data_IF_028879989475
#
_entry.id   IF_028879989475
#
_cell.length_a   1.000
_cell.length_b   1.000
_cell.length_c   1.000
_cell.angle_alpha   90.00
_cell.angle_beta   90.00
_cell.angle_gamma   90.00
#
_symmetry.space_group_name_H-M   'P 1'
#
loop_
_entity.id
_entity.type
_entity.pdbx_description
1 polymer ?
#
# COMPACT_ATOMS: atom_id res chain seq x y z
N UNK A 1 8.10 -24.06 16.57
CA UNK A 1 6.80 -23.68 15.98
C UNK A 1 5.67 -23.53 17.10
N UNK A 2 5.40 -22.34 16.91
CA UNK A 2 3.85 -22.22 17.78
C UNK A 2 2.96 -22.98 17.06
N UNK A 3 2.64 -23.91 17.55
CA UNK A 3 1.42 -24.62 16.70
C UNK A 3 0.19 -23.71 16.58
N UNK A 4 -0.45 -23.42 15.72
CA UNK A 4 -1.76 -22.67 16.09
C UNK A 4 -2.37 -23.75 17.03
N UNK A 5 -3.35 -22.95 17.41
CA UNK A 5 -4.61 -23.71 18.44
C UNK A 5 -5.39 -23.46 17.96
N UNK A 6 -5.79 -24.04 17.13
CA UNK A 6 -7.38 -24.60 16.23
C UNK A 6 -8.51 -24.39 17.26
N UNK A 7 -8.56 -24.89 17.80
CA UNK A 7 -9.96 -24.61 19.59
C UNK A 7 -10.22 -22.78 19.66
N UNK A 8 -8.99 -21.74 19.27
CA UNK A 8 -9.37 -20.70 19.58
C UNK A 8 -10.26 -20.33 17.92
N UNK A 9 -10.27 -20.73 17.16
CA UNK A 9 -11.62 -20.93 16.14
C UNK A 9 -13.03 -21.28 16.06
N UNK A 10 -13.57 -21.97 17.68
CA UNK A 10 -14.65 -23.22 17.19
C UNK A 10 -15.90 -21.82 18.27
N UNK A 11 -15.24 -20.83 18.85
CA UNK A 11 -16.33 -20.24 19.23
C UNK A 11 -16.87 -19.30 18.49
N UNK A 12 -17.83 -19.01 19.46
CA UNK A 12 -18.85 -17.82 18.99
C UNK A 12 -18.16 -16.59 18.84
N UNK A 13 -18.35 -15.83 17.10
CA UNK A 13 -17.63 -14.55 17.22
C UNK A 13 -17.63 -13.39 18.32
N UNK A 14 -18.71 -13.53 19.04
CA UNK A 14 -19.11 -12.07 19.95
C UNK A 14 -17.46 -12.86 21.41
N UNK A 15 -17.04 -13.87 21.63
CA UNK A 15 -16.35 -14.24 22.50
C UNK A 15 -15.08 -14.68 22.00
N UNK A 16 -14.73 -13.86 21.05
CA UNK A 16 -13.32 -14.70 20.39
C UNK A 16 -12.50 -13.36 20.64
N UNK A 17 -10.98 -13.69 20.82
CA UNK A 17 -10.35 -12.53 21.03
C UNK A 17 -9.81 -12.15 19.37
N UNK A 18 -9.24 -10.46 19.47
CA UNK A 18 -8.95 -10.12 18.40
C UNK A 18 -8.09 -9.80 18.05
N UNK A 19 -7.02 -9.94 17.49
CA UNK A 19 -5.88 -10.26 16.87
C UNK A 19 -5.37 -8.80 16.32
N UNK A 20 -4.33 -8.26 16.94
CA UNK A 20 -3.59 -6.95 16.29
C UNK A 20 -4.32 -6.10 16.71
N UNK A 21 -5.20 -5.50 17.75
CA UNK A 21 -5.97 -4.57 17.82
C UNK A 21 -6.98 -4.20 17.43
N UNK A 22 -7.76 -5.18 16.76
CA UNK A 22 -8.52 -4.93 15.88
C UNK A 22 -10.17 -5.11 16.01
N UNK A 23 -11.33 -4.51 15.87
CA UNK A 23 -12.45 -3.89 16.34
C UNK A 23 -12.85 -5.46 16.39
N UNK A 24 -13.32 -5.61 17.52
CA UNK A 24 -14.43 -7.27 17.91
C UNK A 24 -15.26 -7.12 17.69
N UNK A 25 -16.30 -6.18 17.22
CA UNK A 25 -17.42 -6.24 16.26
C UNK A 25 -17.07 -5.45 14.98
N UNK A 26 -17.51 -6.35 14.06
CA UNK A 26 -17.12 -6.63 12.57
C UNK A 26 -18.19 -5.09 11.83
N UNK A 27 -18.10 -4.81 10.98
CA UNK A 27 -19.08 -4.07 10.36
C UNK A 27 -18.75 -3.99 9.03
N UNK A 28 -19.38 -3.52 8.05
CA UNK A 28 -19.37 -3.49 6.81
C UNK A 28 -20.21 -1.62 6.29
N UNK A 29 -19.22 -0.86 5.79
CA UNK A 29 -20.19 0.26 5.33
C UNK A 29 -21.52 -0.03 4.53
N UNK A 30 -22.38 0.34 4.62
CA UNK A 30 -23.44 -0.15 3.36
C UNK A 30 -23.66 1.05 1.77
N UNK A 31 -22.81 2.21 1.96
CA UNK A 31 -22.42 3.12 1.19
C UNK A 31 -21.72 2.68 0.09
N UNK A 32 -20.41 1.50 0.74
CA UNK A 32 -19.48 1.17 -0.38
C UNK A 32 -18.35 0.00 0.30
N UNK A 33 -18.88 -1.12 1.05
CA UNK A 33 -18.55 -2.45 1.48
C UNK A 33 -17.23 -2.03 2.28
N UNK A 34 -16.51 -0.95 2.87
CA UNK A 34 -15.25 -1.02 3.34
C UNK A 34 -15.55 -1.24 5.04
N UNK A 35 -14.54 -2.16 5.34
CA UNK A 35 -15.08 -2.96 6.47
C UNK A 35 -14.06 -1.66 7.61
N UNK A 36 -14.86 -1.93 8.65
CA UNK A 36 -14.16 -1.18 10.15
C UNK A 36 -12.60 -2.26 10.65
N UNK A 37 -12.73 -3.25 9.83
CA UNK A 37 -10.82 -4.28 9.99
C UNK A 37 -10.01 -3.50 9.20
N UNK A 38 -10.51 -2.15 8.58
CA UNK A 38 -8.88 -1.80 7.52
C UNK A 38 -8.56 -1.01 8.52
N UNK A 39 -7.08 -1.44 8.33
CA UNK A 39 -6.34 -0.25 9.44
C UNK A 39 -6.03 1.16 8.74
N UNK A 40 -5.92 1.90 9.62
CA UNK A 40 -5.36 3.28 8.44
C UNK A 40 -3.95 2.98 7.90
N UNK A 41 -3.76 3.71 6.97
CA UNK A 41 -2.39 3.50 5.82
C UNK A 41 -0.79 3.97 6.82
N UNK A 42 -0.90 4.60 7.79
CA UNK A 42 -0.21 5.00 8.99
C UNK A 42 -0.05 3.65 9.29
N UNK A 43 -1.06 3.20 10.09
CA UNK A 43 -1.11 1.82 10.97
C UNK A 43 -0.43 0.63 10.35
N UNK A 44 -0.92 0.48 8.85
CA UNK A 44 -0.48 -0.61 8.00
C UNK A 44 1.24 -0.15 7.44
N UNK A 45 1.73 0.85 7.36
CA UNK A 45 2.80 0.85 6.87
C UNK A 45 3.39 0.94 8.35
N UNK A 46 3.23 1.20 9.17
CA UNK A 46 4.28 1.80 10.61
C UNK A 46 4.20 0.21 11.65
N UNK A 47 3.89 -0.63 11.25
CA UNK A 47 3.52 -1.51 12.34
C UNK A 47 4.07 -1.75 13.40
N UNK A 48 4.09 -1.72 14.78
CA UNK A 48 4.10 -2.53 15.60
C UNK A 48 2.96 -3.10 16.01
N UNK A 49 2.82 -4.64 16.28
CA UNK A 49 1.62 -4.93 16.64
C UNK A 49 0.40 -4.90 16.87
N UNK A 50 1.10 -4.15 18.27
CA UNK A 50 0.11 -3.56 19.88
C UNK A 50 -0.77 -2.60 19.33
N UNK A 51 -0.13 -2.01 17.90
CA UNK A 51 -0.88 -0.02 17.66
C UNK A 51 -2.24 -0.30 16.72
N UNK A 52 -2.16 -1.29 16.17
CA UNK A 52 -3.35 -1.12 14.31
C UNK A 52 -4.48 -0.20 15.38
N UNK A 53 -4.10 1.24 14.55
CA UNK A 53 -5.51 1.62 14.38
C UNK A 53 -6.57 1.24 13.10
N UNK A 54 -7.60 1.18 13.29
CA UNK A 54 -8.42 0.99 11.96
C UNK A 54 -9.34 2.41 11.67
N UNK A 55 -9.46 2.39 10.31
CA UNK A 55 -10.62 3.47 9.89
C UNK A 55 -11.81 3.65 10.49
N UNK A 56 -11.97 5.02 10.97
CA UNK A 56 -13.35 5.30 11.58
C UNK A 56 -14.84 4.83 11.35
N UNK A 57 -15.67 4.61 11.61
CA UNK A 57 -17.14 4.77 11.85
C UNK A 57 -17.76 5.43 11.96
N UNK A 58 -18.37 6.31 11.38
CA UNK A 58 -19.52 6.90 12.49
C UNK A 58 -20.98 7.10 11.79
N UNK A 59 -21.79 6.31 12.78
CA UNK A 59 -23.27 5.91 12.44
C UNK A 59 -23.35 5.11 11.26
N UNK A 60 -22.48 4.51 11.18
CA UNK A 60 -21.96 2.98 10.44
C UNK A 60 -21.50 3.14 9.00
N UNK A 61 -21.67 4.43 9.15
CA UNK A 61 -20.84 4.69 7.43
C UNK A 61 -18.85 5.02 7.63
N UNK A 62 -18.33 4.44 6.96
CA UNK A 62 -16.83 4.82 7.31
C UNK A 62 -16.28 6.03 6.66
N UNK A 63 -15.15 6.44 7.09
CA UNK A 63 -14.61 7.69 6.82
C UNK A 63 -14.36 8.39 5.47
N UNK A 64 -13.97 6.92 4.64
CA UNK A 64 -13.80 7.30 3.08
C UNK A 64 -15.05 7.93 2.14
N UNK A 65 -16.37 7.13 2.86
CA UNK A 65 -17.33 7.41 2.19
C UNK A 65 -17.75 9.13 2.61
N UNK A 66 -17.61 9.41 3.92
CA UNK A 66 -17.74 10.91 4.62
C UNK A 66 -16.63 12.06 3.65
N UNK A 67 -15.05 11.37 3.66
CA UNK A 67 -14.52 12.12 2.72
C UNK A 67 -15.36 12.45 1.18
N UNK A 68 -15.46 11.53 0.77
CA UNK A 68 -16.70 11.76 -0.53
C UNK A 68 -17.41 12.41 -0.57
N UNK A 69 -18.05 12.42 0.23
CA UNK A 69 -19.30 13.67 0.32
C UNK A 69 -19.08 15.08 0.23
N UNK A 70 -17.56 14.94 1.00
CA UNK A 70 -17.21 16.55 1.54
C UNK A 70 -16.45 16.57 -0.12
N UNK A 71 -15.74 15.83 -0.95
CA UNK A 71 -14.90 16.01 -2.08
C UNK A 71 -16.06 16.36 -3.21
N UNK A 72 -17.25 16.15 -3.24
CA UNK A 72 -18.39 16.62 -4.12
C UNK A 72 -18.76 17.77 -3.78
N UNK A 73 -18.58 18.88 -2.59
CA UNK A 73 -18.88 20.19 -1.81
C UNK A 73 -17.14 21.03 -2.31
N UNK A 74 -16.21 20.65 -2.70
CA UNK A 74 -15.41 21.28 -3.04
C UNK A 74 -15.26 21.97 -4.09
N UNK A 75 -14.99 23.16 -3.70
CA UNK A 75 -14.36 24.45 -4.87
C UNK A 75 -13.35 23.82 -5.78
N UNK A 76 -13.38 22.81 -6.85
CA UNK A 76 -11.92 22.42 -7.77
C UNK A 76 -11.35 23.15 -8.38
N UNK A 77 -12.06 24.44 -8.79
CA UNK A 77 -11.52 25.52 -9.68
C UNK A 77 -10.19 26.40 -8.41
N UNK A 78 -11.26 27.01 -7.52
CA UNK A 78 -10.33 27.23 -6.06
C UNK A 78 -8.99 26.51 -6.43
N UNK A 79 -8.93 25.07 -5.94
CA UNK A 79 -8.24 24.14 -5.65
C UNK A 79 -6.92 24.17 -6.72
N UNK A 80 -7.27 24.34 -8.06
CA UNK A 80 -6.57 24.24 -9.27
C UNK A 80 -5.65 25.77 -8.98
N UNK A 81 -6.62 26.76 -8.69
CA UNK A 81 -5.66 28.07 -8.37
C UNK A 81 -4.83 27.98 -7.43
N UNK A 82 -5.25 27.28 -6.59
CA UNK A 82 -4.22 27.49 -5.41
C UNK A 82 -3.08 26.17 -5.47
N UNK A 83 -3.21 25.59 -6.37
CA UNK A 83 -1.71 24.71 -6.62
C UNK A 83 -1.48 25.83 -7.98
N UNK A 84 -1.80 26.32 -8.99
CA UNK A 84 -0.50 27.11 -9.44
C UNK A 84 0.14 27.91 -8.81
N UNK A 85 -0.86 28.17 -8.03
CA UNK A 85 -0.07 29.74 -6.97
C UNK A 85 1.30 28.92 -6.07
N UNK A 86 1.33 27.97 -5.76
CA UNK A 86 2.15 26.68 -4.97
C UNK A 86 3.07 26.24 -6.39
N UNK A 87 2.62 25.66 -7.30
CA UNK A 87 3.93 26.04 -8.47
C UNK A 87 4.70 26.63 -8.88
N UNK A 88 4.04 27.84 -9.21
CA UNK A 88 4.85 29.04 -9.49
C UNK A 88 5.63 29.94 -8.80
N UNK A 89 5.88 29.03 -7.01
CA UNK A 89 6.27 29.28 -6.22
C UNK A 89 8.17 28.49 -6.35
N UNK A 90 7.49 27.41 -6.99
CA UNK A 90 8.72 26.39 -6.48
C UNK A 90 9.21 26.16 -8.03
N UNK A 91 8.70 27.22 -8.77
CA UNK A 91 9.45 26.87 -10.14
C UNK A 91 10.63 27.42 -10.23
N UNK A 92 11.89 26.60 -10.67
CA UNK A 92 13.22 27.04 -11.24
C UNK A 92 13.51 28.18 -11.72
N UNK A 93 14.20 28.73 -11.32
CA UNK A 93 14.93 30.19 -12.08
C UNK A 93 15.94 29.97 -13.48
N UNK A 94 16.43 28.58 -12.68
CA UNK A 94 17.97 28.43 -13.63
C UNK A 94 18.31 27.44 -14.29
N UNK A 95 16.79 26.26 -14.72
CA UNK A 95 16.67 25.42 -15.73
C UNK A 95 16.71 24.03 -14.90
N UNK A 96 17.00 24.28 -13.10
CA UNK A 96 17.05 23.00 -12.60
C UNK A 96 15.64 22.16 -12.29
N UNK A 97 15.62 21.32 -12.06
CA UNK A 97 14.07 20.79 -11.59
C UNK A 97 12.88 21.51 -10.79
N UNK A 98 12.05 21.63 -10.71
CA UNK A 98 10.72 22.62 -10.25
C UNK A 98 10.14 21.47 -8.93
N UNK A 99 10.09 20.14 -9.16
CA UNK A 99 9.52 19.30 -7.98
C UNK A 99 9.94 17.63 -8.59
N UNK A 100 9.98 17.33 -7.47
CA UNK A 100 9.97 15.87 -7.41
C UNK A 100 8.78 15.06 -7.58
N UNK A 101 8.55 14.04 -8.23
CA UNK A 101 7.21 13.01 -8.43
C UNK A 101 7.12 11.52 -8.04
N UNK A 102 7.83 11.18 -7.09
CA UNK A 102 7.52 9.71 -6.63
C UNK A 102 6.39 8.78 -7.76
N UNK A 103 6.96 7.38 -8.14
CA UNK A 103 6.44 6.53 -8.87
C UNK A 103 6.86 5.13 -9.53
N UNK A 104 6.50 4.22 -9.93
CA UNK A 104 6.99 2.89 -10.60
C UNK A 104 6.59 3.05 -12.13
N UNK A 105 5.98 4.31 -12.73
CA UNK A 105 5.52 4.14 -14.07
C UNK A 105 3.91 3.82 -14.91
N UNK A 106 3.65 3.34 -13.09
CA UNK A 106 2.09 2.95 -13.15
C UNK A 106 1.47 4.48 -13.57
N UNK A 107 -0.12 3.85 -14.01
CA UNK A 107 -1.18 4.99 -13.93
C UNK A 107 -0.81 6.24 -13.54
N UNK A 108 -0.99 6.32 -12.13
CA UNK A 108 -1.32 7.05 -10.85
C UNK A 108 -0.12 8.24 -11.24
N UNK A 109 1.31 7.53 -11.11
CA UNK A 109 2.24 8.14 -11.31
C UNK A 109 2.66 8.97 -13.08
N UNK A 110 2.18 8.21 -13.99
CA UNK A 110 2.14 8.81 -14.78
C UNK A 110 1.29 10.51 -14.90
N UNK A 111 0.21 9.74 -14.57
CA UNK A 111 -1.20 11.20 -14.56
C UNK A 111 -0.72 12.33 -13.91
N UNK A 112 0.04 11.98 -12.82
CA UNK A 112 0.75 13.14 -11.96
C UNK A 112 1.47 14.09 -12.70
N UNK A 113 2.85 13.13 -13.14
CA UNK A 113 3.82 13.63 -13.94
C UNK A 113 3.75 14.33 -15.24
N UNK A 114 3.07 14.04 -16.27
CA UNK A 114 2.34 14.44 -17.50
C UNK A 114 1.42 15.60 -17.35
N UNK A 115 0.81 15.59 -16.24
CA UNK A 115 -0.34 16.55 -16.12
C UNK A 115 0.69 18.07 -15.41
N UNK A 116 1.53 17.60 -14.68
CA UNK A 116 2.55 18.56 -14.03
C UNK A 116 3.42 19.24 -14.98
N UNK A 117 4.00 18.21 -16.13
CA UNK A 117 4.85 18.75 -17.12
C UNK A 117 4.21 19.68 -18.64
N UNK A 118 2.78 18.85 -18.87
CA UNK A 118 1.95 19.39 -20.10
C UNK A 118 1.35 20.04 -20.14
N UNK A 119 0.67 20.05 -18.86
CA UNK A 119 -1.01 21.04 -18.10
C UNK A 119 0.10 22.18 -17.71
N UNK A 120 0.70 21.90 -16.73
CA UNK A 120 1.31 23.09 -15.46
C UNK A 120 2.64 23.67 -16.42
N UNK A 121 3.15 22.65 -16.90
CA UNK A 121 4.57 23.67 -17.74
C UNK A 121 5.72 23.86 -16.57
N UNK A 122 5.51 22.95 -15.56
CA UNK A 122 6.62 22.07 -14.65
C UNK A 122 8.01 21.48 -15.38
N UNK A 123 9.09 21.59 -14.62
CA UNK A 123 9.90 20.80 -15.34
C UNK A 123 10.47 19.55 -14.13
N UNK A 124 9.39 18.42 -13.67
CA UNK A 124 9.17 17.38 -12.90
C UNK A 124 10.47 16.62 -13.06
N UNK A 125 11.24 15.92 -11.89
CA UNK A 125 11.90 14.88 -12.17
C UNK A 125 11.59 13.48 -11.63
N UNK A 126 11.38 12.51 -12.19
CA UNK A 126 10.74 11.57 -11.45
C UNK A 126 11.96 10.34 -10.90
N UNK A 127 11.47 9.71 -9.62
CA UNK A 127 12.02 8.73 -8.73
C UNK A 127 11.52 7.17 -8.36
N UNK A 128 11.70 6.59 -8.66
CA UNK A 128 11.26 5.20 -8.82
C UNK A 128 12.29 4.50 -7.01
N UNK A 129 11.48 4.31 -6.52
CA UNK A 129 12.27 2.80 -5.84
C UNK A 129 11.87 1.47 -6.02
N UNK A 130 13.05 1.03 -6.49
CA UNK A 130 12.53 -0.21 -7.15
C UNK A 130 11.50 -1.47 -6.55
N UNK A 131 10.47 -1.93 -7.59
CA UNK A 131 9.86 -3.41 -6.57
C UNK A 131 10.90 -4.61 -6.05
N UNK A 132 10.47 -5.56 -5.95
CA UNK A 132 11.10 -6.47 -5.08
C UNK A 132 11.61 -7.65 -6.45
N UNK A 133 10.88 -7.63 -7.34
CA UNK A 133 10.37 -8.36 -8.53
C UNK A 133 10.14 -7.56 -9.93
N UNK A 134 10.55 -7.24 -10.33
CA UNK A 134 9.85 -6.46 -11.77
C UNK A 134 8.68 -7.35 -12.76
N UNK A 135 8.03 -7.78 -12.56
CA UNK A 135 7.14 -7.58 -13.55
C UNK A 135 7.40 -7.60 -15.44
N UNK A 136 7.59 -8.29 -16.15
CA UNK A 136 8.03 -7.66 -18.04
C UNK A 136 7.18 -6.49 -18.11
N UNK A 137 5.49 -6.23 -18.00
CA UNK A 137 4.83 -4.95 -18.29
C UNK A 137 5.01 -3.90 -17.71
N UNK A 138 5.69 -4.31 -15.89
CA UNK A 138 6.00 -3.55 -15.12
C UNK A 138 7.06 -2.65 -15.53
N UNK A 139 8.54 -3.51 -16.08
CA UNK A 139 9.50 -2.59 -16.80
C UNK A 139 9.05 -1.81 -17.88
N UNK A 140 8.62 -2.64 -18.60
CA UNK A 140 7.98 -1.64 -19.55
C UNK A 140 7.27 -0.65 -19.43
N UNK A 141 6.77 -0.53 -18.33
CA UNK A 141 5.93 1.14 -17.95
C UNK A 141 6.80 1.71 -17.46
N UNK A 142 8.52 1.33 -16.80
CA UNK A 142 8.88 2.55 -16.37
C UNK A 142 9.44 3.09 -17.53
N UNK A 143 9.95 1.92 -18.50
CA UNK A 143 10.48 2.54 -19.90
C UNK A 143 9.79 3.74 -20.34
N UNK A 144 8.27 3.32 -20.69
CA UNK A 144 7.38 3.99 -21.43
C UNK A 144 7.19 5.54 -20.63
N UNK A 145 7.11 5.39 -19.83
CA UNK A 145 7.34 6.35 -18.90
C UNK A 145 8.31 7.39 -18.92
N UNK A 146 9.77 7.22 -18.84
CA UNK A 146 10.78 7.99 -19.43
C UNK A 146 10.42 8.02 -20.62
N UNK A 147 10.00 7.29 -22.06
CA UNK A 147 9.94 7.53 -23.16
C UNK A 147 8.86 8.77 -23.44
N UNK A 148 8.12 8.46 -22.61
CA UNK A 148 7.02 10.05 -22.39
C UNK A 148 7.56 11.38 -22.22
N UNK A 149 8.96 11.26 -21.94
CA UNK A 149 9.69 12.38 -21.07
C UNK A 149 10.56 13.21 -20.01
N UNK A 150 10.24 12.06 -19.14
CA UNK A 150 10.71 12.02 -17.91
C UNK A 150 11.96 11.40 -18.02
N UNK A 151 12.86 12.53 -16.87
CA UNK A 151 13.71 11.81 -16.57
C UNK A 151 14.05 10.91 -15.12
N UNK A 152 14.29 10.06 -15.25
CA UNK A 152 13.93 9.07 -14.14
C UNK A 152 14.85 8.57 -13.12
N UNK A 153 14.73 8.77 -11.72
CA UNK A 153 16.07 7.90 -10.82
C UNK A 153 15.85 6.55 -10.17
N UNK A 154 16.39 5.61 -10.52
CA UNK A 154 15.89 4.46 -9.88
C UNK A 154 16.60 3.58 -8.84
N UNK A 155 16.29 4.11 -7.92
CA UNK A 155 16.79 3.66 -6.71
C UNK A 155 16.78 2.09 -6.66
N UNK A 156 17.66 1.14 -6.61
CA UNK A 156 17.74 -0.09 -6.37
C UNK A 156 18.74 -0.50 -4.55
N UNK A 157 17.73 -0.72 -4.17
CA UNK A 157 18.17 -0.93 -2.69
C UNK A 157 19.58 -2.11 -2.26
N UNK A 158 20.53 -2.59 -1.63
CA UNK A 158 20.86 -3.36 -1.33
C UNK A 158 20.46 -5.09 -1.04
N UNK A 159 19.94 -5.36 -2.22
CA UNK A 159 19.31 -6.48 -2.63
C UNK A 159 19.04 -7.67 -1.58
N UNK A 160 20.59 -7.79 -0.62
CA UNK A 160 20.27 -8.93 0.02
C UNK A 160 19.71 -8.26 1.48
N UNK A 161 19.82 -6.89 1.61
CA UNK A 161 19.24 -6.20 3.14
C UNK A 161 17.60 -6.29 2.71
N UNK A 162 17.16 -5.90 1.24
CA UNK A 162 16.23 -5.81 0.86
C UNK A 162 15.27 -7.19 0.98
N UNK A 163 15.83 -8.38 0.72
CA UNK A 163 15.55 -9.35 0.85
C UNK A 163 15.08 -9.84 2.12
N UNK A 164 16.17 -9.47 2.98
CA UNK A 164 16.19 -10.25 4.59
C UNK A 164 15.14 -9.03 4.97
N UNK A 165 15.19 -8.14 5.05
CA UNK A 165 13.62 -7.39 5.58
C UNK A 165 11.93 -7.67 4.92
N UNK A 166 12.41 -8.16 3.57
CA UNK A 166 11.35 -8.55 3.11
C UNK A 166 10.31 -10.06 4.24
N UNK A 167 11.94 -10.80 4.30
CA UNK A 167 11.31 -11.90 5.01
C UNK A 167 11.33 -11.72 6.58
N UNK A 168 11.84 -10.77 7.35
CA UNK A 168 11.05 -10.74 8.23
C UNK A 168 9.80 -9.95 8.58
N UNK A 169 9.80 -8.85 7.58
CA UNK A 169 8.15 -8.13 7.74
C UNK A 169 7.13 -9.58 7.53
N UNK A 170 7.59 -10.69 6.55
CA UNK A 170 6.53 -11.99 6.28
C UNK A 170 6.71 -12.88 7.52
N UNK A 171 7.82 -13.13 8.25
CA UNK A 171 7.44 -13.93 9.54
C UNK A 171 7.06 -12.72 11.35
N UNK A 172 7.42 -11.75 11.29
CA UNK A 172 6.86 -10.82 12.18
C UNK A 172 6.09 -10.32 12.19
N UNK A 173 4.84 -9.82 11.22
CA UNK A 173 3.84 -9.11 10.52
C UNK A 173 2.68 -9.49 9.81
N UNK A 174 3.43 -10.54 9.05
CA UNK A 174 2.59 -11.11 7.50
C UNK A 174 2.68 -10.05 6.76
N UNK A 175 2.94 -9.25 6.21
CA UNK A 175 3.92 -8.07 5.65
C UNK A 175 4.76 -7.70 4.49
N UNK A 176 5.15 -8.87 4.29
CA UNK A 176 5.74 -9.02 3.28
C UNK A 176 6.63 -7.58 2.28
N UNK A 177 5.62 -6.64 2.06
CA UNK A 177 5.82 -5.27 1.11
C UNK A 177 6.09 -4.40 1.88
N UNK A 178 6.18 -4.38 3.07
CA UNK A 178 6.35 -3.64 4.23
C UNK A 178 7.60 -2.90 3.29
N UNK A 179 8.79 -3.44 3.57
CA UNK A 179 10.32 -2.63 3.49
C UNK A 179 9.87 -1.69 1.90
N UNK A 180 9.25 -2.14 1.26
CA UNK A 180 8.88 -1.49 -0.07
C UNK A 180 8.10 -0.14 0.03
N UNK A 181 6.70 -0.79 0.48
CA UNK A 181 6.00 0.94 0.81
C UNK A 181 6.94 1.80 1.69
N UNK A 182 7.50 1.19 2.82
CA UNK A 182 8.74 2.54 3.41
C UNK A 182 9.68 2.72 2.43
N UNK A 183 10.26 2.35 1.66
CA UNK A 183 11.15 2.71 1.02
C UNK A 183 10.72 3.87 -0.14
N UNK A 184 9.56 3.55 -1.18
CA UNK A 184 8.96 4.32 -1.75
C UNK A 184 8.13 5.58 -1.57
N UNK A 185 8.09 5.94 -0.14
CA UNK A 185 7.35 6.81 0.67
C UNK A 185 8.47 7.55 1.49
N UNK A 186 9.59 6.97 1.94
CA UNK A 186 10.68 7.52 2.55
C UNK A 186 11.72 7.84 1.71
N UNK A 187 11.66 7.52 0.63
CA UNK A 187 13.35 7.87 -0.05
C UNK A 187 13.18 8.96 -1.17
N UNK A 188 11.76 9.08 -1.81
CA UNK A 188 12.03 10.56 -2.75
C UNK A 188 12.00 11.75 -1.71
N UNK A 189 11.75 11.96 -0.44
CA UNK A 189 12.13 13.24 0.38
C UNK A 189 13.71 13.17 0.50
N UNK A 190 14.66 11.83 0.76
CA UNK A 190 16.20 11.57 0.54
C UNK A 190 16.38 12.68 -0.77
N UNK A 191 15.87 11.96 -1.59
CA UNK A 191 16.60 11.74 -3.25
C UNK A 191 16.03 13.78 -3.34
N UNK A 192 14.95 14.34 -3.16
CA UNK A 192 15.10 15.58 -3.12
C UNK A 192 15.68 16.84 -2.18
N UNK A 193 16.35 16.19 -1.21
CA UNK A 193 16.89 16.68 -0.16
C UNK A 193 18.65 16.53 -0.96
N UNK A 194 18.69 15.55 -1.58
CA UNK A 194 20.16 15.54 -2.58
C UNK A 194 20.08 16.15 -3.45
N UNK A 195 19.52 16.78 -4.42
CA UNK A 195 18.80 17.05 -5.37
C UNK A 195 18.40 18.71 -5.13
N UNK A 196 18.39 19.12 -4.11
CA UNK A 196 17.85 20.36 -3.24
C UNK A 196 16.82 21.07 -4.20
N UNK A 197 15.64 19.85 -4.30
CA UNK A 197 13.95 20.22 -5.11
C UNK A 197 13.72 20.06 -3.95
N UNK A 198 13.32 21.40 -3.21
CA UNK A 198 12.44 21.30 -2.40
C UNK A 198 11.05 20.23 -2.28
N UNK A 199 10.52 20.73 -3.38
CA UNK A 199 8.68 19.76 -3.58
C UNK A 199 8.74 18.87 -3.96
N UNK A 200 7.97 18.09 -3.30
CA UNK A 200 7.31 16.42 -3.51
C UNK A 200 6.10 16.53 -4.31
N UNK A 201 5.98 16.07 -4.91
CA UNK A 201 4.12 15.43 -5.03
C UNK A 201 3.81 14.49 -5.38
N UNK A 202 3.15 13.81 -4.21
CA UNK A 202 2.37 12.59 -4.45
C UNK A 202 1.32 12.49 -5.10
N UNK A 203 0.54 10.93 -5.94
CA UNK A 203 -0.26 10.96 -6.12
C UNK A 203 -1.64 11.48 -5.15
N UNK A 204 -1.91 10.26 -4.42
CA UNK A 204 -2.98 10.19 -3.64
C UNK A 204 -2.70 10.28 -2.25
N UNK A 205 -3.79 10.88 -1.83
CA UNK A 205 -3.54 11.50 -0.12
C UNK A 205 -4.22 9.83 0.53
N UNK A 206 -4.08 9.51 1.98
CA UNK A 206 -4.49 8.23 2.30
C UNK A 206 -6.09 8.54 2.66
N UNK A 207 -6.42 9.67 2.88
CA UNK A 207 -7.69 10.44 3.25
C UNK A 207 -8.72 9.58 1.84
N UNK A 208 -8.40 9.39 0.94
CA UNK A 208 -8.84 8.21 -0.19
C UNK A 208 -9.67 7.04 0.40
N UNK A 209 -8.37 6.59 1.01
CA UNK A 209 -9.10 5.04 1.58
C UNK A 209 -9.49 5.42 3.38
N UNK A 210 -10.02 6.38 3.55
CA UNK A 210 -10.48 6.23 4.93
C UNK A 210 -9.56 6.83 6.08
N UNK A 211 -8.58 6.95 5.64
CA UNK A 211 -7.61 7.73 6.70
C UNK A 211 -7.77 8.83 7.38
N UNK A 212 -7.37 9.47 8.16
CA UNK A 212 -8.17 10.59 8.97
C UNK A 212 -8.18 11.56 8.19
N UNK A 213 -9.59 12.42 8.58
CA UNK A 213 -10.03 13.62 7.59
C UNK A 213 -8.78 14.75 7.35
N UNK A 214 -8.01 14.62 8.64
CA UNK A 214 -7.04 16.08 9.11
C UNK A 214 -5.92 15.75 7.92
N UNK A 215 -5.95 14.54 7.01
CA UNK A 215 -5.01 14.35 6.25
C UNK A 215 -5.66 14.78 4.70
N UNK A 216 -6.68 15.25 4.78
CA UNK A 216 -7.29 15.36 3.24
C UNK A 216 -7.19 16.99 3.58
N UNK A 217 -7.95 17.85 4.55
CA UNK A 217 -7.76 18.84 5.06
C UNK A 217 -6.24 19.77 4.65
N UNK A 218 -5.11 18.89 4.99
CA UNK A 218 -4.20 19.81 4.71
C UNK A 218 -3.65 19.21 2.73
N UNK A 219 -3.34 20.31 2.68
CA UNK A 219 -2.35 20.42 1.34
C UNK A 219 -0.68 19.63 1.36
N UNK A 220 -0.31 19.84 2.76
CA UNK A 220 1.14 19.25 3.11
C UNK A 220 0.89 17.97 3.95
N UNK A 221 2.30 17.29 3.56
CA UNK A 221 1.70 15.70 4.54
C UNK A 221 3.38 15.82 5.48
N UNK A 222 3.60 16.34 5.69
CA UNK A 222 5.15 16.32 6.86
C UNK A 222 5.04 15.46 7.25
N UNK A 223 4.05 15.21 8.08
CA UNK A 223 3.98 13.84 9.48
C UNK A 223 4.23 12.29 8.76
N UNK A 224 3.92 12.38 7.74
CA UNK A 224 4.05 10.79 6.85
C UNK A 224 5.33 10.55 6.34
N UNK A 225 6.24 11.31 6.19
CA UNK A 225 7.57 11.60 5.91
C UNK A 225 8.98 11.93 6.96
N UNK A 226 8.30 11.88 7.89
CA UNK A 226 9.30 12.24 9.28
C UNK A 226 9.59 11.83 10.45
N UNK A 227 10.52 11.66 11.55
CA UNK A 227 10.30 11.19 12.65
C UNK A 227 10.87 12.08 13.59
N UNK A 228 10.60 11.82 14.53
CA UNK A 228 10.64 12.58 15.99
C UNK A 228 12.05 12.08 16.63
N UNK A 229 11.93 10.76 17.09
CA UNK A 229 12.94 9.99 17.75
C UNK A 229 12.99 8.66 17.48
N UNK A 230 14.78 8.06 17.27
CA UNK A 230 14.77 6.62 16.39
C UNK A 230 13.99 5.23 17.25
N UNK A 231 13.15 5.69 18.21
CA UNK A 231 12.88 4.80 18.90
C UNK A 231 11.17 4.41 18.72
N UNK A 232 10.84 5.68 17.85
CA UNK A 232 9.53 5.20 16.76
C UNK A 232 9.50 4.59 15.31
N UNK A 233 11.15 4.00 15.21
CA UNK A 233 10.75 3.97 13.83
C UNK A 233 11.12 2.25 13.73
N UNK A 234 10.26 1.55 13.16
CA UNK A 234 10.07 0.16 13.10
C UNK A 234 10.45 -0.09 12.03
N UNK A 235 10.68 -1.23 11.24
CA UNK A 235 10.89 -1.76 10.17
C UNK A 235 11.26 -2.95 9.73
N UNK A 236 10.07 -3.86 9.31
CA UNK A 236 10.11 -5.38 8.94
C UNK A 236 9.19 -5.69 10.29
N UNK A 237 8.35 -5.19 11.14
CA UNK A 237 8.68 -5.43 12.61
C UNK A 237 9.32 -5.50 13.54
N UNK A 238 10.48 -5.16 13.26
CA UNK A 238 11.89 -5.18 14.32
C UNK A 238 11.79 -3.52 14.72
N UNK A 239 12.32 -3.16 15.96
CA UNK A 239 13.25 -2.20 16.32
C UNK A 239 14.11 -1.92 15.40
N UNK A 240 14.96 -0.35 15.77
CA UNK A 240 16.04 -0.41 15.13
C UNK A 240 17.42 -1.68 15.81
N UNK A 241 17.24 -1.66 17.58
CA UNK A 241 18.17 -1.65 17.89
C UNK A 241 17.99 -3.64 17.64
N UNK A 242 16.94 -3.88 17.15
CA UNK A 242 16.82 -5.44 16.90
C UNK A 242 17.39 -5.54 15.82
N UNK A 243 17.62 -4.78 14.86
CA UNK A 243 17.92 -5.23 13.58
C UNK A 243 19.32 -5.03 13.41
N UNK A 244 19.98 -3.98 14.34
CA UNK A 244 21.59 -3.79 14.60
C UNK A 244 21.81 -4.84 15.70
N UNK A 245 21.70 -5.86 16.29
CA UNK A 245 21.73 -7.04 17.09
C UNK A 245 21.52 -7.97 15.86
N UNK A 246 20.77 -8.14 14.62
CA UNK A 246 21.27 -8.94 13.76
C UNK A 246 21.98 -8.80 13.29
N UNK A 247 23.00 -7.51 13.04
CA UNK A 247 24.47 -6.84 12.01
C UNK A 247 23.90 -6.64 11.02
N UNK A 248 23.15 -5.79 10.93
CA UNK A 248 22.76 -4.66 10.07
C UNK A 248 23.09 -3.17 10.02
N UNK A 249 23.37 -2.47 9.86
CA UNK A 249 23.95 -1.30 10.39
C UNK A 249 22.98 -0.19 9.22
N UNK A 250 23.14 1.22 10.21
CA UNK A 250 22.73 1.99 9.84
C UNK A 250 22.36 2.91 8.32
N UNK A 251 22.92 2.69 7.35
CA UNK A 251 23.48 2.72 6.55
C UNK A 251 22.54 1.57 5.58
N UNK A 252 22.68 0.01 6.00
CA UNK A 252 21.49 -0.66 5.23
C UNK A 252 20.04 -0.22 5.49
N UNK A 253 19.83 0.19 6.55
CA UNK A 253 18.50 0.51 7.09
C UNK A 253 17.80 2.09 6.20
N UNK A 254 18.75 2.93 6.18
CA UNK A 254 18.90 4.40 5.49
C UNK A 254 17.72 4.43 4.03
N UNK A 255 17.86 3.58 3.45
CA UNK A 255 17.09 3.85 2.16
C UNK A 255 15.30 3.57 2.51
N UNK A 256 15.23 3.12 3.74
CA UNK A 256 13.79 2.55 4.08
C UNK A 256 13.20 3.79 4.99
N UNK A 257 14.46 4.03 6.11
CA UNK A 257 13.75 5.24 7.04
C UNK A 257 13.09 6.50 6.79
N UNK A 258 12.53 7.51 7.34
CA UNK A 258 11.87 8.59 6.92
C UNK A 258 13.01 9.32 7.45
N UNK A 259 13.07 10.50 7.06
CA UNK A 259 13.76 11.87 7.53
C UNK A 259 13.59 12.06 8.67
N UNK A 260 15.05 12.55 9.28
CA UNK A 260 14.52 13.42 10.83
C UNK A 260 13.82 14.74 10.31
N UNK A 261 12.71 14.95 11.58
CA UNK A 261 11.92 16.14 11.30
C UNK A 261 12.82 17.29 10.83
N UNK A 262 13.65 17.54 12.15
CA UNK A 262 15.37 18.70 11.53
C UNK A 262 15.12 18.50 10.24
N UNK A 263 15.69 17.80 9.90
CA UNK A 263 16.59 17.39 8.65
C UNK A 263 15.75 18.02 7.24
N UNK A 264 14.24 17.84 7.53
CA UNK A 264 13.36 17.86 6.44
C UNK A 264 13.00 19.33 6.82
N UNK A 265 12.82 20.24 8.01
CA UNK A 265 12.61 21.62 7.85
C UNK A 265 13.74 22.56 7.45
N UNK A 266 15.34 21.94 7.90
CA UNK A 266 16.38 22.74 7.55
C UNK A 266 16.54 22.25 6.00
N UNK A 267 15.66 21.36 5.15
CA UNK A 267 16.19 21.35 3.29
C UNK A 267 14.99 22.13 2.85
N UNK A 268 13.98 22.72 3.83
CA UNK A 268 12.73 23.82 3.39
C UNK A 268 11.36 22.73 1.85
N UNK A 269 11.42 21.19 2.61
CA UNK A 269 11.04 20.22 1.88
C UNK A 269 9.58 20.46 2.35
N UNK A 270 8.67 20.15 0.92
CA UNK A 270 7.41 20.29 0.99
C UNK A 270 7.07 19.27 0.44
N UNK A 271 5.91 18.30 1.03
CA UNK A 271 5.07 17.15 0.60
C UNK A 271 3.59 17.41 -0.08
N UNK A 272 2.94 16.98 -0.87
CA UNK A 272 1.79 17.47 -0.93
C UNK A 272 0.79 15.91 -1.77
N UNK A 273 0.10 16.33 -1.73
CA UNK A 273 -0.68 14.96 -2.77
C UNK A 273 -1.60 16.01 -3.40
N UNK A 274 -1.32 15.37 -4.92
CA UNK A 274 -2.12 15.91 -5.83
C UNK A 274 -3.60 15.94 -5.83
N UNK A 275 -3.95 15.26 -5.00
CA UNK A 275 -5.65 14.63 -4.77
C UNK A 275 -5.92 15.60 -4.27
N UNK A 276 -4.86 16.43 -2.95
CA UNK A 276 -5.79 17.44 -2.87
C UNK A 276 -6.77 18.85 -3.64
N UNK A 277 -5.65 18.91 -4.41
CA UNK A 277 -5.61 19.61 -6.30
C UNK A 277 -6.63 19.68 -7.00
N UNK A 278 -6.61 18.34 -7.07
CA UNK A 278 -7.69 17.41 -8.50
C UNK A 278 -8.31 16.20 -7.99
N UNK A 279 -9.61 16.23 -7.93
CA UNK A 279 -10.60 15.32 -8.29
C UNK A 279 -9.79 13.84 -8.36
N UNK A 280 -9.35 13.17 -7.25
CA UNK A 280 -8.47 11.80 -7.66
C UNK A 280 -9.62 10.73 -8.22
N UNK A 281 -9.85 10.58 -9.15
CA UNK A 281 -10.30 9.36 -9.94
C UNK A 281 -9.34 8.04 -10.71
N UNK A 282 -9.67 6.74 -10.35
CA UNK A 282 -8.33 6.19 -10.34
C UNK A 282 -8.58 5.59 -12.01
N UNK A 283 -9.53 5.28 -12.17
CA UNK A 283 -10.28 4.76 -13.49
C UNK A 283 -9.53 6.04 -14.47
N UNK A 284 -10.06 7.24 -14.19
CA UNK A 284 -10.11 8.15 -15.34
C UNK A 284 -8.06 8.51 -15.55
N UNK A 285 -7.49 8.28 -14.07
CA UNK A 285 -6.13 8.19 -14.39
C UNK A 285 -5.61 7.59 -14.97
N UNK A 286 -6.69 6.26 -15.12
CA UNK A 286 -5.74 4.80 -16.14
C UNK A 286 -6.38 5.30 -17.98
N UNK A 287 -7.27 6.12 -17.97
CA UNK A 287 -8.02 6.43 -19.08
C UNK A 287 -6.86 7.41 -19.74
N UNK A 288 -6.77 8.43 -18.59
CA UNK A 288 -5.70 9.45 -19.38
C UNK A 288 -4.64 8.96 -19.71
N UNK A 289 -3.67 8.14 -18.59
CA UNK A 289 -2.36 7.27 -19.04
C UNK A 289 -2.68 6.34 -20.65
N UNK A 290 -3.48 5.74 -20.66
CA UNK A 290 -3.55 5.33 -22.07
C UNK A 290 -3.89 6.10 -22.97
N UNK A 291 -4.14 7.31 -22.99
CA UNK A 291 -4.77 8.05 -24.25
C UNK A 291 -3.12 8.92 -24.45
N UNK A 292 -2.81 9.75 -23.40
CA UNK A 292 -1.20 10.11 -23.10
C UNK A 292 0.06 9.23 -23.32
N UNK A 293 0.05 7.97 -23.30
CA UNK A 293 1.18 7.30 -23.18
C UNK A 293 0.71 5.95 -24.32
N UNK A 294 2.29 4.89 -24.18
CA UNK A 294 2.29 3.46 -24.43
C UNK A 294 2.19 2.48 -23.20
N UNK A 295 1.36 2.79 -22.26
CA UNK A 295 1.25 2.14 -21.31
C UNK A 295 0.85 0.70 -21.29
N UNK A 296 0.84 -0.30 -20.71
CA UNK A 296 1.01 -1.56 -21.18
C UNK A 296 0.04 -1.91 -19.54
N UNK A 297 -1.08 -2.52 -19.91
CA UNK A 297 -1.78 -3.59 -18.93
C UNK A 297 -0.97 -4.83 -18.78
N UNK A 298 -1.57 -5.95 -17.66
CA UNK A 298 -1.23 -6.85 -17.73
C UNK A 298 -1.79 -7.89 -18.31
N UNK A 299 -1.53 -8.97 -19.11
CA UNK A 299 -2.13 -9.61 -20.00
C UNK A 299 -3.29 -10.22 -18.86
N UNK A 300 -3.15 -10.88 -17.62
CA UNK A 300 -3.70 -11.26 -16.85
C UNK A 300 -4.27 -10.46 -15.92
N UNK A 301 -5.13 -10.20 -15.27
CA UNK A 301 -5.78 -9.53 -14.24
C UNK A 301 -5.10 -10.02 -12.60
N UNK A 302 -4.38 -9.43 -12.19
CA UNK A 302 -3.50 -9.43 -10.32
C UNK A 302 -4.62 -10.14 -9.96
N UNK A 303 -4.28 -11.02 -9.22
CA UNK A 303 -4.62 -11.94 -8.33
C UNK A 303 -5.14 -11.58 -7.11
N UNK A 304 -6.72 -12.15 -6.83
CA UNK A 304 -7.23 -11.43 -6.03
C UNK A 304 -8.20 -9.84 -6.13
N UNK A 305 -8.02 -9.81 -7.24
CA UNK A 305 -8.90 -8.37 -8.05
C UNK A 305 -9.10 -9.02 -9.42
N UNK A 306 -10.20 -8.16 -10.29
CA UNK A 306 -10.33 -8.15 -11.22
C UNK A 306 -9.65 -7.32 -12.68
N UNK A 307 -8.91 -6.62 -11.70
CA UNK A 307 -7.89 -5.65 -12.51
C UNK A 307 -6.83 -5.69 -13.18
N UNK A 308 -6.82 -5.50 -13.85
CA UNK A 308 -5.66 -5.62 -15.00
C UNK A 308 -4.38 -4.65 -15.05
N UNK A 309 -4.69 -3.27 -14.59
CA UNK A 309 -3.70 -2.13 -14.58
C UNK A 309 -3.33 -1.62 -13.59
N UNK A 310 -3.68 -2.02 -12.13
CA UNK A 310 -3.41 -1.70 -10.45
C UNK A 310 -2.52 -2.67 -10.01
N UNK A 311 -1.71 -2.79 -9.17
CA UNK A 311 -0.76 -4.15 -8.73
C UNK A 311 0.17 -4.73 -9.77
N UNK A 312 0.75 -3.82 -10.47
CA UNK A 312 1.16 -5.00 -11.85
C UNK A 312 2.74 -4.98 -12.04
N UNK A 313 3.00 -4.15 -11.25
CA UNK A 313 4.45 -4.02 -11.26
C UNK A 313 5.52 -4.74 -10.38
N UNK A 314 5.08 -5.57 -9.63
CA UNK A 314 6.12 -6.31 -8.93
C UNK A 314 5.42 -7.76 -8.70
N UNK A 315 6.15 -8.38 -9.27
CA UNK A 315 5.74 -9.78 -8.17
C UNK A 315 5.04 -10.31 -7.27
N UNK A 316 5.62 -9.50 -6.27
CA UNK A 316 5.11 -9.77 -4.95
C UNK A 316 3.83 -8.84 -4.09
N UNK A 317 3.30 -8.10 -5.62
CA UNK A 317 1.78 -7.80 -4.80
C UNK A 317 1.00 -8.83 -4.83
N UNK A 318 0.74 -9.95 -5.50
CA UNK A 318 -0.57 -10.76 -5.45
C UNK A 318 -0.11 -11.46 -4.03
N UNK A 319 0.90 -11.77 -3.88
CA UNK A 319 0.99 -12.17 -2.05
C UNK A 319 0.93 -11.17 -1.26
N UNK A 320 1.36 -10.03 -1.41
CA UNK A 320 1.26 -8.77 -0.34
C UNK A 320 -1.12 -8.70 -0.15
N UNK A 321 -1.49 -8.55 -1.12
CA UNK A 321 -2.99 -8.79 -1.21
C UNK A 321 -3.58 -9.73 -0.78
N UNK A 322 -3.08 -11.46 -1.05
CA UNK A 322 -3.58 -12.38 -0.12
C UNK A 322 -2.87 -12.31 1.52
N UNK A 323 -2.08 -11.73 2.28
CA UNK A 323 -1.66 -11.66 3.32
C UNK A 323 -2.16 -10.81 3.93
N UNK A 324 -2.44 -9.79 3.34
CA UNK A 324 -3.37 -8.74 3.64
C UNK A 324 -5.24 -9.22 4.03
N UNK A 325 -5.50 -10.20 2.86
CA UNK A 325 -6.84 -10.98 3.31
C UNK A 325 -6.77 -11.83 4.57
N UNK A 326 -5.93 -12.40 4.66
CA UNK A 326 -5.42 -13.57 6.29
C UNK A 326 -5.29 -12.70 7.20
N UNK A 327 -4.74 -11.48 7.13
CA UNK A 327 -4.91 -10.78 8.62
C UNK A 327 -6.60 -9.93 8.78
N UNK A 328 -6.65 -9.88 7.56
CA UNK A 328 -7.60 -8.45 8.00
C UNK A 328 -8.94 -8.53 7.42
N UNK A 329 -9.30 -9.56 6.69
CA UNK A 329 -10.88 -10.26 5.92
C UNK A 329 -10.99 -9.36 4.81
N UNK A 330 -10.36 -8.63 4.40
CA UNK A 330 -10.56 -7.65 2.82
C UNK A 330 -9.31 -8.56 2.31
N UNK A 331 -9.63 -8.39 1.29
CA UNK A 331 -8.65 -8.41 -0.24
C UNK A 331 -8.67 -7.10 -1.10
N UNK A 332 -7.98 -7.55 -2.28
CA UNK A 332 -7.80 -6.60 -3.16
C UNK A 332 -9.43 -6.03 -3.59
N UNK A 333 -10.22 -7.05 -3.82
CA UNK A 333 -11.18 -6.60 -5.02
C UNK A 333 -12.26 -5.77 -3.62
N UNK A 334 -12.10 -5.75 -2.53
CA UNK A 334 -12.66 -5.08 -1.21
C UNK A 334 -12.25 -3.70 -1.65
N UNK A 335 -11.13 -3.73 -1.77
CA UNK A 335 -10.36 -2.41 -1.56
C UNK A 335 -10.39 -1.63 -3.29
N UNK A 336 -10.49 -2.45 -4.23
CA UNK A 336 -10.63 -1.90 -6.02
C UNK A 336 -12.71 -1.46 -5.63
N UNK A 337 -13.14 -2.47 -5.06
CA UNK A 337 -14.69 -1.87 -5.63
C UNK A 337 -15.31 -0.72 -4.79
N UNK A 338 -14.54 -0.67 -3.38
CA UNK A 338 -15.17 0.60 -2.02
C UNK A 338 -14.96 2.14 -3.18
N UNK A 339 -13.24 2.04 -4.13
CA UNK A 339 -12.88 3.00 -4.77
C UNK A 339 -14.22 3.55 -6.14
N UNK A 340 -14.28 2.33 -7.01
CA UNK A 340 -15.12 2.61 -7.84
C UNK A 340 -16.64 2.67 -7.46
N UNK A 341 -17.18 1.96 -6.74
CA UNK A 341 -18.36 2.55 -6.21
C UNK A 341 -19.10 4.20 -5.44
N UNK A 342 -17.81 4.63 -4.78
CA UNK A 342 -17.42 5.77 -4.55
C UNK A 342 -17.34 6.67 -5.59
N UNK A 343 -16.99 6.47 -6.53
CA UNK A 343 -16.70 7.18 -7.79
C UNK A 343 -18.05 6.81 -8.63
N UNK A 344 -18.72 6.14 -8.61
CA UNK A 344 -19.90 6.06 -9.57
C UNK A 344 -19.70 4.71 -10.35
N UNK A 345 -18.58 4.28 -10.67
CA UNK A 345 -18.10 3.40 -12.04
C UNK A 345 -18.65 2.07 -11.93
N UNK A 346 -19.11 1.83 -10.64
CA UNK A 346 -19.74 -0.12 -10.82
C UNK A 346 -20.91 0.61 -9.64
N UNK A 347 -22.15 -0.30 -9.79
CA UNK A 347 -23.29 -0.27 -9.31
C UNK A 347 -22.69 -1.30 -7.66
N UNK A 348 -23.54 -1.12 -6.54
CA UNK A 348 -23.67 -2.30 -5.23
C UNK A 348 -23.80 -3.76 -5.43
N UNK A 349 -24.83 -3.74 -6.27
CA UNK A 349 -24.62 -5.05 -6.60
C UNK A 349 -23.76 -5.89 -7.26
N UNK A 350 -22.98 -4.95 -8.35
CA UNK A 350 -21.66 -5.75 -8.93
C UNK A 350 -20.72 -5.69 -8.30
N UNK A 351 -20.40 -4.60 -7.48
CA UNK A 351 -19.13 -4.62 -6.49
C UNK A 351 -19.42 -5.63 -5.63
N UNK A 352 -21.19 -6.46 -4.93
CA UNK A 352 -20.59 -7.27 -4.08
C UNK A 352 -20.08 -8.81 -4.49
N UNK A 353 -20.74 -8.61 -5.72
CA UNK A 353 -20.57 -10.10 -6.24
C UNK A 353 -19.20 -10.25 -6.99
N UNK A 354 -18.54 -9.11 -6.80
CA UNK A 354 -16.73 -9.00 -7.42
C UNK A 354 -15.99 -9.27 -6.25
N UNK A 355 -16.55 -9.13 -5.00
CA UNK A 355 -16.04 -9.06 -4.14
C UNK A 355 -16.06 -10.33 -3.41
N UNK A 356 -17.19 -11.25 -3.90
CA UNK A 356 -17.15 -12.48 -3.31
C UNK A 356 -16.66 -13.24 -4.29
N UNK A 357 -16.35 -13.33 -5.23
CA UNK A 357 -15.67 -14.24 -6.73
C UNK A 357 -14.61 -14.11 -6.52
N UNK A 358 -13.53 -12.79 -6.55
CA UNK A 358 -12.61 -12.41 -6.56
C UNK A 358 -11.04 -12.55 -5.12
N UNK A 359 -12.09 -12.03 -3.50
CA UNK A 359 -11.14 -11.51 -2.56
C UNK A 359 -10.78 -13.21 -2.02
N UNK A 360 -9.83 -13.12 -1.91
CA UNK A 360 -9.08 -14.19 -0.97
C UNK A 360 -8.63 -15.25 -1.98
N UNK A 361 -8.86 -14.99 -3.23
CA UNK A 361 -7.84 -15.92 -4.09
C UNK A 361 -6.56 -16.04 -3.97
N UNK A 362 -5.91 -17.19 -3.87
CA UNK A 362 -4.94 -17.40 -3.45
C UNK A 362 -3.72 -17.77 -4.73
N UNK A 363 -2.78 -16.71 -4.46
CA UNK A 363 -1.67 -15.75 -5.70
C UNK A 363 -0.81 -17.04 -6.21
N UNK A 364 -0.75 -17.95 -6.68
CA UNK A 364 -0.42 -18.80 -7.71
C UNK A 364 0.69 -18.71 -8.72
N UNK A 365 0.32 -17.71 -9.18
CA UNK A 365 0.86 -16.96 -10.32
C UNK A 365 2.28 -16.91 -10.35
N UNK A 366 2.73 -16.11 -9.24
CA UNK A 366 4.54 -16.15 -8.74
C UNK A 366 4.87 -16.50 -7.70
N UNK A 367 4.04 -17.85 -7.08
CA UNK A 367 4.19 -17.96 -5.55
C UNK A 367 5.49 -18.68 -5.37
N UNK A 368 6.17 -19.57 -6.05
CA UNK A 368 7.33 -20.58 -6.72
C UNK A 368 8.21 -19.15 -6.64
N UNK A 369 8.57 -18.53 -7.42
CA UNK A 369 9.49 -17.41 -7.63
C UNK A 369 9.33 -16.56 -5.91
N UNK A 370 8.39 -16.53 -5.32
CA UNK A 370 8.47 -15.68 -4.47
C UNK A 370 8.63 -16.59 -2.82
N UNK A 371 8.52 -17.54 -3.01
CA UNK A 371 9.23 -18.63 -2.40
C UNK A 371 10.57 -18.75 -2.23
N UNK A 372 11.17 -19.10 -3.28
CA UNK A 372 12.32 -18.90 -3.37
C UNK A 372 12.70 -17.56 -3.21
N UNK A 373 12.36 -16.39 -3.17
CA UNK A 373 12.91 -15.16 -2.83
C UNK A 373 13.12 -15.26 -1.19
N UNK A 374 11.75 -15.29 -0.46
CA UNK A 374 11.92 -15.28 0.76
C UNK A 374 13.17 -16.58 1.46
N UNK A 375 13.92 -17.60 0.64
CA UNK A 375 14.36 -18.60 1.30
C UNK A 375 15.90 -17.83 1.61
N UNK A 376 16.16 -18.13 2.91
CA UNK A 376 17.49 -17.19 3.23
C UNK A 376 18.58 -18.84 3.61
N UNK A 377 18.97 -18.83 2.38
CA UNK A 377 20.12 -20.08 2.55
C UNK A 377 21.72 -19.89 3.77
N UNK A 378 22.53 -20.40 3.98
CA UNK A 378 23.23 -20.19 4.97
C UNK A 378 24.37 -19.70 4.73
N UNK A 379 24.54 -20.28 3.71
CA UNK A 379 25.92 -20.03 2.49
C UNK A 379 25.61 -18.36 1.79
N UNK A 380 24.35 -17.65 1.78
CA UNK A 380 24.52 -16.36 1.92
C UNK A 380 24.51 -15.64 2.70
N UNK A 381 24.05 -15.73 3.77
CA UNK A 381 23.84 -15.01 4.92
C UNK A 381 24.22 -15.11 6.42
N UNK A 382 24.82 -16.31 6.18
CA UNK A 382 25.54 -16.64 7.49
C UNK A 382 24.53 -17.46 8.75
N UNK A 383 24.97 -18.26 9.38
CA UNK A 383 24.59 -19.23 10.53
C UNK A 383 23.38 -17.61 10.98
N UNK A 384 24.12 -17.03 11.71
CA UNK A 384 23.10 -15.60 12.71
C UNK A 384 21.70 -15.47 11.80
N UNK A 385 22.09 -14.94 10.71
CA UNK A 385 20.94 -14.47 10.44
C UNK A 385 19.66 -15.99 9.93
N UNK A 386 20.75 -16.54 9.47
CA UNK A 386 19.68 -18.23 9.15
C UNK A 386 19.12 -18.91 10.24
N UNK A 387 19.40 -18.52 11.29
CA UNK A 387 19.16 -19.12 12.77
C UNK A 387 17.77 -17.87 13.14
N UNK A 388 17.63 -16.84 12.63
CA UNK A 388 16.45 -15.97 13.21
C UNK A 388 14.92 -16.76 12.49
N UNK A 389 15.21 -17.85 11.68
CA UNK A 389 13.93 -18.45 11.37
C UNK A 389 13.74 -20.09 11.30
N UNK A 390 12.60 -20.71 11.58
CA UNK A 390 12.84 -21.66 11.39
C UNK A 390 12.84 -22.45 10.95
N UNK A 391 12.62 -21.96 9.59
CA UNK A 391 13.49 -22.95 8.07
C UNK A 391 14.05 -22.03 7.36
N UNK A 392 15.36 -22.24 7.00
CA UNK A 392 15.77 -21.18 6.06
C UNK A 392 15.12 -21.18 4.48
N UNK A 393 14.23 -22.44 4.44
CA UNK A 393 13.61 -22.25 3.29
C UNK A 393 12.11 -22.17 3.43
N UNK A 394 11.50 -20.89 2.46
CA UNK A 394 10.24 -20.86 2.46
C UNK A 394 9.20 -21.75 1.30
N UNK A 395 8.38 -22.60 1.77
CA UNK A 395 7.19 -23.57 0.46
C UNK A 395 5.75 -23.34 0.87
N UNK A 396 5.06 -23.54 -0.11
CA UNK A 396 3.67 -23.64 0.44
C UNK A 396 3.33 -23.99 1.44
N UNK A 397 3.81 -25.26 2.22
CA UNK A 397 3.40 -25.72 3.61
C UNK A 397 3.86 -24.59 4.50
N UNK A 398 4.84 -23.97 4.31
CA UNK A 398 5.24 -23.16 5.46
C UNK A 398 4.95 -21.85 5.27
N UNK A 399 4.30 -21.66 4.15
CA UNK A 399 3.42 -20.50 4.15
C UNK A 399 2.09 -20.51 4.67
N UNK A 400 1.67 -21.45 4.49
CA UNK A 400 -0.10 -21.78 4.98
C UNK A 400 0.06 -21.80 6.31
N UNK A 401 1.08 -22.46 7.22
CA UNK A 401 1.34 -22.73 8.33
C UNK A 401 1.67 -21.40 9.38
N UNK A 402 2.48 -20.62 8.41
CA UNK A 402 2.30 -19.22 8.91
C UNK A 402 1.32 -18.39 8.64
N UNK A 403 0.37 -18.16 8.05
CA UNK A 403 -0.49 -18.17 7.63
C UNK A 403 -1.43 -18.32 8.21
N UNK A 404 -1.51 -18.89 9.13
CA UNK A 404 -2.81 -19.68 9.98
C UNK A 404 -2.54 -18.80 11.34
N UNK A 405 -1.30 -18.75 11.73
CA UNK A 405 -0.90 -18.20 12.66
C UNK A 405 -1.47 -16.88 13.09
N UNK A 406 -1.47 -15.66 11.72
CA UNK A 406 -1.67 -14.59 11.36
C UNK A 406 -3.11 -14.21 11.21
N UNK A 407 -3.77 -15.60 11.08
CA UNK A 407 -5.34 -15.25 11.31
C UNK A 407 -6.12 -14.78 12.79
N UNK A 408 -6.89 -13.66 12.79
CA UNK A 408 -7.62 -13.50 13.55
C UNK A 408 -9.07 -14.22 13.59
N UNK A 409 -9.25 -14.90 14.79
CA UNK A 409 -10.51 -15.79 15.66
C UNK A 409 -11.90 -15.02 15.43
N UNK A 410 -11.68 -14.14 15.69
CA UNK A 410 -13.20 -13.01 15.15
C UNK A 410 -13.56 -12.54 13.81
N UNK A 411 -12.11 -12.98 13.25
CA UNK A 411 -12.87 -13.19 11.65
C UNK A 411 -12.59 -14.91 10.81
N UNK A 412 -12.21 -15.31 11.33
CA UNK A 412 -11.79 -16.88 10.54
C UNK A 412 -12.38 -17.56 11.07
N UNK A 413 -12.99 -18.90 11.54
CA UNK A 413 -13.50 -19.68 11.34
C UNK A 413 -12.72 -21.54 11.29
N UNK A 414 -12.33 -22.09 11.74
CA UNK A 414 -11.78 -23.71 10.99
C UNK A 414 -13.02 -24.56 10.57
N UNK A 415 -13.05 -25.31 10.13
CA UNK A 415 -13.77 -25.45 9.11
C UNK A 415 -13.04 -27.17 8.58
N UNK A 416 -13.94 -28.04 8.14
CA UNK A 416 -13.49 -29.52 7.54
C UNK A 416 -12.86 -29.06 6.92
N UNK A 417 -12.95 -27.99 5.57
CA UNK A 417 -12.58 -27.55 4.07
C UNK A 417 -11.61 -26.42 4.06
N UNK A 418 -11.01 -26.17 5.56
CA UNK A 418 -10.05 -25.08 5.74
C UNK A 418 -10.94 -24.16 6.91
N UNK A 419 -9.93 -22.75 6.61
CA UNK A 419 -10.37 -21.46 7.08
C UNK A 419 -10.89 -20.86 6.36
N UNK A 420 -12.49 -20.20 6.87
CA UNK A 420 -13.48 -19.29 6.22
C UNK A 420 -14.01 -18.09 6.70
N UNK A 421 -14.48 -17.07 6.43
CA UNK A 421 -14.35 -15.83 6.95
C UNK A 421 -15.75 -15.89 7.99
N UNK A 422 -15.61 -15.38 8.57
CA UNK A 422 -17.34 -15.50 9.58
C UNK A 422 -18.09 -14.30 9.19
N UNK A 423 -17.60 -13.50 8.45
CA UNK A 423 -18.38 -12.54 8.07
C UNK A 423 -18.06 -12.07 6.61
N UNK A 424 -19.02 -12.56 5.93
CA UNK A 424 -19.00 -12.72 4.29
C UNK A 424 -20.07 -11.79 3.88
N UNK A 425 -19.74 -10.91 2.62
CA UNK A 425 -20.65 -9.96 2.15
C UNK A 425 -22.40 -10.23 2.02
N UNK A 426 -22.10 -11.69 1.12
CA UNK A 426 -23.50 -12.39 1.51
C UNK A 426 -24.62 -12.20 2.13
N UNK A 427 -23.57 -12.51 3.88
CA UNK A 427 -24.56 -12.74 4.56
C UNK A 427 -25.09 -11.36 4.86
N UNK A 428 -24.26 -10.20 4.57
CA UNK A 428 -25.07 -9.06 5.32
C UNK A 428 -25.69 -7.93 4.25
N UNK A 429 -25.57 -8.69 2.86
CA UNK A 429 -26.14 -7.90 1.78
C UNK A 429 -27.10 -8.85 1.32
N UNK A 430 -27.84 -9.98 1.26
CA UNK A 430 -27.96 -10.87 0.65
C UNK A 430 -29.42 -10.51 -0.75
N UNK A 431 -29.30 -9.17 -0.62
CA UNK A 431 -30.10 -8.77 -2.03
C UNK A 431 -29.28 -8.06 -2.90
N UNK A 432 -28.10 -8.41 -2.54
CA UNK A 432 -27.45 -8.57 -4.30
C UNK A 432 -26.82 -9.34 -4.70
N UNK A 433 -27.26 -10.53 -3.91
CA UNK A 433 -27.12 -12.00 -4.78
C UNK A 433 -28.47 -12.69 -4.88
N UNK A 434 -28.87 -13.51 -6.32
CA UNK A 434 -29.77 -14.06 -6.42
C UNK A 434 -29.73 -15.38 -5.98
N UNK A 435 -31.20 -15.83 -5.52
CA UNK A 435 -31.50 -16.71 -4.84
C UNK A 435 -31.20 -17.71 -5.81
N UNK A 436 -30.33 -18.78 -5.63
CA UNK A 436 -30.62 -20.22 -5.96
C UNK A 436 -31.46 -20.39 -6.04
N UNK A 437 -32.49 -20.33 -7.06
CA UNK A 437 -33.86 -21.62 -6.97
C UNK A 437 -33.28 -22.95 -7.26
#
# INVERSE_FOLDING_TARGET
KKKVDYNLFLGDPSSLKTRINLPSKFQFCPKCFWTNQRPTTRSEHYVKEDITKTIVFTDGICEACKIKDKKDTVDWDKRKYEFKKLLDKYRSRNGSYDCVVPGSGGKDSFYVSHRLKYEYGMNPVTVTFSPFMYTDWGFKNLKNWTNSGFENYLNIPNQKIYRLLSRLALEKIFHPWQPWILGQKNYPTKFARMMKVPLIIYGESPSEYGSPDSEYTSQYVKEWHTYKKLSDIHLSGCSLDELYSYGLKQYDLHPFMPLHEKEFEESELNCCAFSYFHKWHPQENYYYTIENSSFHVSPERTAGTYSKYASIDDKMDDMFNYTYFVKYGIGRTTHDVTQEIRNGDITLKEGANLIKKYDGEYPSRFDKEIFEYFSIPKEEFGEKISNLFESPTVDKEYFTDLSDNFRSPHLWKKTNKGFELRNKIEDYFPQYFEKNN
#
